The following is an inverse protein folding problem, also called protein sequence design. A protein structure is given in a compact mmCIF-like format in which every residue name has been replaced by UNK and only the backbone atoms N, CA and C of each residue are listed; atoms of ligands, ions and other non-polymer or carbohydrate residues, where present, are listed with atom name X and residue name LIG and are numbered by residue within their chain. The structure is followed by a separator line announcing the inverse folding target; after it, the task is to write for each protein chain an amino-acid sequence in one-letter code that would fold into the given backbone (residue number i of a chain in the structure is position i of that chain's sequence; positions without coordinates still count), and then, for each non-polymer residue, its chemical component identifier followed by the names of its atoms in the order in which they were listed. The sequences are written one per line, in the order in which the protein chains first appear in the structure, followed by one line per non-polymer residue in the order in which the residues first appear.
data_IF_106515195995
#
_entry.id   IF_106515195995
#
_cell.length_a   1.000
_cell.length_b   1.000
_cell.length_c   1.000
_cell.angle_alpha   90.00
_cell.angle_beta   90.00
_cell.angle_gamma   90.00
#
_symmetry.space_group_name_H-M   'P 1'
#
loop_
_entity.id
_entity.type
_entity.pdbx_description
1 polymer ?
#
# COMPACT_ATOMS: atom_id res chain seq x y z
N UNK A 1 -2.91 7.74 24.99
CA UNK A 1 -1.03 7.79 24.81
C UNK A 1 -1.24 8.68 23.93
N UNK A 2 -0.82 9.95 23.05
CA UNK A 2 -0.57 10.79 22.57
C UNK A 2 0.07 10.19 21.55
N UNK A 3 0.70 9.35 20.49
CA UNK A 3 1.82 9.13 19.55
C UNK A 3 2.01 10.57 19.17
N UNK A 4 3.41 10.85 19.48
CA UNK A 4 4.54 11.94 18.91
C UNK A 4 4.72 12.36 17.52
N UNK A 5 4.43 12.88 17.03
CA UNK A 5 4.74 13.01 15.16
C UNK A 5 6.01 13.97 15.13
N UNK A 6 6.89 13.58 14.01
CA UNK A 6 7.46 14.67 13.66
C UNK A 6 6.86 15.79 13.23
N UNK A 7 7.48 17.29 13.40
CA UNK A 7 7.12 18.19 13.00
C UNK A 7 6.37 18.39 11.55
N UNK A 8 7.02 17.56 10.58
CA UNK A 8 6.60 17.57 9.22
C UNK A 8 5.36 16.86 8.91
N UNK A 9 5.32 15.40 10.06
CA UNK A 9 3.92 15.02 9.54
C UNK A 9 2.95 15.82 10.35
N UNK A 10 1.78 15.86 9.34
CA UNK A 10 0.15 16.10 9.86
C UNK A 10 -0.56 14.91 9.79
N UNK A 11 -1.01 14.71 10.76
CA UNK A 11 -1.77 13.14 10.64
C UNK A 11 -3.29 13.54 10.19
N UNK A 12 -3.83 12.47 9.67
CA UNK A 12 -4.97 12.51 9.21
C UNK A 12 -6.23 12.74 10.24
N UNK A 13 -5.79 12.55 11.36
CA UNK A 13 -7.15 12.49 12.59
C UNK A 13 -6.72 13.98 13.15
N UNK A 14 -5.75 15.08 12.61
CA UNK A 14 -6.07 16.32 12.99
C UNK A 14 -6.48 17.79 12.06
N UNK A 15 -6.85 18.18 12.49
CA UNK A 15 -8.23 19.08 12.21
C UNK A 15 -7.29 19.81 10.56
N UNK A 16 -6.09 19.86 10.47
CA UNK A 16 -5.58 20.43 9.41
C UNK A 16 -5.56 18.98 8.68
N UNK A 17 -5.29 17.98 9.23
CA UNK A 17 -5.31 16.74 7.80
C UNK A 17 -7.08 16.35 7.96
N UNK A 18 -8.25 16.30 7.87
CA UNK A 18 -8.84 16.76 7.82
C UNK A 18 -9.53 17.39 6.31
N UNK A 19 -8.87 18.69 6.91
CA UNK A 19 -9.18 19.87 5.89
C UNK A 19 -8.47 19.75 4.53
N UNK A 20 -7.13 18.97 4.71
CA UNK A 20 -6.50 18.55 3.49
C UNK A 20 -6.96 17.74 2.70
N UNK A 21 -7.77 16.99 3.61
CA UNK A 21 -8.39 15.49 3.05
C UNK A 21 -9.53 16.15 2.29
N UNK A 22 -10.31 16.62 2.71
CA UNK A 22 -11.58 17.17 2.17
C UNK A 22 -11.40 17.83 0.95
N UNK A 23 -10.30 18.82 0.80
CA UNK A 23 -10.37 19.19 -0.41
C UNK A 23 -9.42 18.68 -1.26
N UNK A 24 -9.06 17.12 -1.53
CA UNK A 24 -8.30 16.56 -1.93
C UNK A 24 -9.10 15.23 -2.77
N UNK A 25 -8.46 14.28 -3.71
CA UNK A 25 -9.21 13.39 -4.09
C UNK A 25 -8.87 12.63 -3.47
N UNK A 26 -10.15 12.03 -2.55
CA UNK A 26 -10.19 10.51 -1.45
C UNK A 26 -10.65 9.15 -2.31
N UNK A 27 -10.59 9.20 -3.89
CA UNK A 27 -11.53 7.95 -4.62
C UNK A 27 -10.58 6.70 -4.30
N UNK A 28 -9.24 7.03 -3.93
CA UNK A 28 -8.48 5.97 -4.05
C UNK A 28 -8.01 5.39 -2.49
N UNK A 29 -8.78 6.45 -1.90
CA UNK A 29 -8.28 6.36 -0.18
C UNK A 29 -9.72 5.37 0.55
N UNK A 30 -10.70 6.04 -0.11
CA UNK A 30 -11.94 5.18 0.38
C UNK A 30 -12.28 3.66 -0.05
N UNK A 31 -11.75 3.28 -1.54
CA UNK A 31 -11.15 1.90 -1.66
C UNK A 31 -10.66 1.29 -1.08
N UNK A 32 -9.58 1.83 -0.59
CA UNK A 32 -8.29 1.32 -0.15
C UNK A 32 -8.51 1.15 1.53
N UNK A 33 -9.72 2.28 2.12
CA UNK A 33 -10.48 1.95 3.28
C UNK A 33 -11.34 1.18 3.66
N UNK A 34 -11.89 0.54 2.79
CA UNK A 34 -13.07 -0.65 2.59
C UNK A 34 -12.30 -1.98 3.29
N UNK A 35 -11.13 -2.22 2.85
CA UNK A 35 -10.46 -3.09 2.86
C UNK A 35 -8.66 -2.71 4.16
N UNK A 36 -8.91 -1.81 5.10
CA UNK A 36 -7.78 -1.52 5.08
C UNK A 36 -7.78 -2.55 6.78
N UNK A 37 -6.52 -3.14 6.88
CA UNK A 37 -6.32 -4.02 8.24
C UNK A 37 -4.87 -3.36 8.91
N UNK A 38 -4.86 -3.59 9.51
CA UNK A 38 -3.50 -3.92 10.73
C UNK A 38 -2.39 -4.85 10.15
N UNK A 39 -1.30 -5.28 9.93
CA UNK A 39 -0.17 -6.15 10.47
C UNK A 39 -0.47 -7.17 11.01
N UNK A 40 -0.71 -8.87 10.71
CA UNK A 40 -1.00 -9.60 11.43
C UNK A 40 0.46 -9.91 12.45
N UNK A 41 1.49 -9.40 11.63
CA UNK A 41 3.24 -9.55 12.27
C UNK A 41 3.81 -8.36 11.67
N UNK A 42 4.65 -8.41 12.81
CA UNK A 42 5.84 -7.17 12.64
C UNK A 42 6.93 -7.32 11.37
N UNK A 43 6.90 -8.09 10.71
CA UNK A 43 7.31 -8.64 9.67
C UNK A 43 6.56 -8.37 8.04
N UNK A 44 5.05 -7.82 8.60
CA UNK A 44 3.81 -8.34 7.49
C UNK A 44 3.55 -6.66 6.75
N UNK A 45 4.26 -5.58 7.37
CA UNK A 45 4.07 -4.44 6.54
C UNK A 45 3.39 -4.51 4.96
N UNK A 46 4.76 -5.43 4.28
CA UNK A 46 4.12 -5.08 2.88
C UNK A 46 3.14 -6.59 2.75
N UNK A 47 2.86 -7.11 3.23
CA UNK A 47 1.84 -8.30 2.84
C UNK A 47 0.63 -7.57 3.57
N UNK A 48 -0.19 -7.07 4.26
CA UNK A 48 -1.12 -6.09 4.90
C UNK A 48 -1.03 -5.24 3.15
N UNK A 49 -0.63 -4.55 3.35
CA UNK A 49 -0.38 -3.72 1.97
C UNK A 49 -0.68 -4.40 0.49
N UNK A 50 -0.62 -5.53 0.47
CA UNK A 50 -0.75 -6.54 -1.02
C UNK A 50 -1.94 -7.05 0.02
N UNK A 51 -2.38 -7.48 0.79
CA UNK A 51 -4.02 -8.06 0.97
C UNK A 51 -4.43 -7.06 0.64
N UNK A 52 -4.82 -5.50 0.99
CA UNK A 52 -5.75 -4.49 0.81
C UNK A 52 -5.50 -4.55 -0.64
N UNK A 53 -4.54 -4.06 -1.62
CA UNK A 53 -4.78 -3.76 -2.95
C UNK A 53 -5.20 -4.69 -3.41
N UNK A 54 -5.19 -6.83 -3.14
CA UNK A 54 -5.35 -7.54 -3.37
C UNK A 54 -6.93 -7.56 -3.83
N UNK A 55 -7.63 -7.07 -2.47
CA UNK A 55 -9.09 -7.33 -2.11
C UNK A 55 -9.65 -5.71 -2.50
N UNK A 56 -8.73 -5.06 -2.72
CA UNK A 56 -9.75 -3.40 -3.63
C UNK A 56 -9.42 -3.74 -5.50
N UNK A 57 -8.85 -4.73 -5.55
CA UNK A 57 -8.41 -4.90 -6.95
C UNK A 57 -9.31 -6.18 -7.66
N UNK A 58 -9.05 -7.60 -6.89
CA UNK A 58 -9.99 -8.45 -6.80
C UNK A 58 -10.61 -9.31 -5.93
N UNK A 59 -12.34 -8.03 -5.76
CA UNK A 59 -12.45 -8.20 -4.73
C UNK A 59 -13.49 -10.00 -4.34
N UNK A 60 -13.56 -10.85 -5.35
CA UNK A 60 -13.92 -12.15 -5.31
C UNK A 60 -13.22 -13.22 -4.77
N UNK A 61 -11.86 -13.07 -4.42
CA UNK A 61 -10.34 -13.89 -4.10
C UNK A 61 -10.84 -14.01 -2.19
N UNK A 62 -11.10 -13.17 -1.71
CA UNK A 62 -10.74 -12.95 -0.31
C UNK A 62 -9.62 -13.28 0.05
N UNK A 63 -8.92 -11.97 -0.27
CA UNK A 63 -7.15 -12.48 0.26
C UNK A 63 -7.49 -12.20 1.72
N UNK A 64 -6.37 -13.14 2.09
CA UNK A 64 -5.84 -12.65 3.56
C UNK A 64 -4.15 -12.63 4.00
N UNK A 65 -3.98 -12.08 4.94
CA UNK A 65 -2.54 -12.23 5.01
C UNK A 65 -1.79 -13.65 5.16
N UNK A 66 -2.48 -14.50 5.77
CA UNK A 66 -2.18 -15.76 5.83
C UNK A 66 -2.22 -16.56 4.59
N UNK A 67 -3.31 -16.12 3.75
CA UNK A 67 -3.06 -17.04 2.73
C UNK A 67 -2.09 -16.73 1.87
N UNK A 68 -1.96 -15.33 1.54
CA UNK A 68 -0.67 -15.30 0.61
C UNK A 68 0.78 -14.97 1.44
N UNK A 69 1.05 -15.40 2.88
CA UNK A 69 2.15 -15.89 3.22
C UNK A 69 2.02 -17.20 2.55
N UNK A 70 1.16 -17.88 3.30
CA UNK A 70 1.69 -19.48 3.09
C UNK A 70 1.55 -20.30 1.27
N UNK A 71 0.67 -19.58 0.38
CA UNK A 71 1.17 -19.89 -0.76
C UNK A 71 2.14 -19.42 -1.54
N UNK A 72 2.50 -18.03 -1.49
CA UNK A 72 3.19 -17.15 -2.15
C UNK A 72 4.30 -16.23 -1.49
N UNK A 73 4.58 -15.97 -0.19
CA UNK A 73 5.46 -15.34 0.27
C UNK A 73 6.58 -15.81 1.16
N UNK A 74 6.01 -16.80 1.58
CA UNK A 74 6.72 -17.54 2.85
C UNK A 74 8.44 -18.27 2.57
N UNK A 75 8.61 -18.16 1.26
CA UNK A 75 10.07 -18.84 1.09
C UNK A 75 10.70 -17.21 0.61
N UNK A 76 9.87 -16.49 0.67
CA UNK A 76 10.48 -14.83 0.44
C UNK A 76 10.90 -13.76 2.49
N UNK A 77 10.19 -14.45 2.81
CA UNK A 77 10.25 -13.71 4.09
C UNK A 77 10.67 -14.25 5.30
N UNK A 78 12.27 -13.66 5.33
CA UNK A 78 12.82 -13.85 6.92
C UNK A 78 12.96 -12.75 7.60
N UNK A 79 12.85 -12.13 7.54
CA UNK A 79 12.55 -10.31 8.33
C UNK A 79 11.83 -9.29 7.63
N UNK A 80 11.01 -9.68 6.84
CA UNK A 80 10.07 -8.94 6.07
C UNK A 80 10.18 -9.14 4.63
N UNK A 81 9.90 -7.78 3.54
CA UNK A 81 9.74 -8.62 1.94
C UNK A 81 10.26 -7.04 1.56
N UNK A 82 11.33 -7.50 0.78
CA UNK A 82 11.96 -6.13 -0.03
C UNK A 82 11.21 -5.55 -1.37
N UNK A 83 10.96 -4.67 -1.86
CA UNK A 83 9.72 -3.94 -2.58
C UNK A 83 9.91 -5.13 -4.03
N UNK A 84 11.11 -5.69 -4.75
CA UNK A 84 11.39 -7.06 -5.52
C UNK A 84 10.62 -7.95 -4.94
N UNK A 85 10.41 -8.25 -3.61
CA UNK A 85 9.64 -9.86 -3.68
C UNK A 85 8.37 -9.17 -3.13
N UNK A 86 7.64 -8.17 -2.97
CA UNK A 86 6.51 -7.60 -3.30
C UNK A 86 5.71 -7.75 -4.62
N UNK A 87 6.44 -7.33 -5.24
CA UNK A 87 6.37 -6.88 -6.50
C UNK A 87 6.07 -8.74 -7.17
N UNK A 88 7.07 -9.37 -7.02
CA UNK A 88 6.85 -10.32 -7.08
C UNK A 88 5.45 -11.39 -6.69
N UNK A 89 4.61 -10.58 -5.48
CA UNK A 89 4.00 -11.64 -4.91
C UNK A 89 2.76 -10.96 -5.28
N UNK A 90 3.03 -9.42 -5.88
CA UNK A 90 1.70 -8.96 -6.23
C UNK A 90 1.04 -9.60 -7.54
N UNK A 91 2.62 -10.11 -7.99
CA UNK A 91 2.36 -10.63 -9.64
C UNK A 91 1.74 -11.71 -9.79
N UNK A 92 2.26 -12.65 -8.66
CA UNK A 92 1.78 -14.45 -8.55
C UNK A 92 0.69 -14.03 -7.86
N UNK A 93 -0.41 -13.36 -7.67
CA UNK A 93 -1.68 -12.90 -6.98
C UNK A 93 -2.30 -12.47 -8.64
N UNK A 94 -1.50 -12.16 -9.45
CA UNK A 94 -2.65 -11.34 -10.51
C UNK A 94 -2.25 -10.47 -10.75
N UNK A 95 -1.73 -9.42 -10.31
CA UNK A 95 -1.63 -7.93 -10.83
C UNK A 95 -0.92 -7.82 -11.55
N UNK A 96 -0.64 -6.70 -11.91
CA UNK A 96 0.43 -6.22 -12.85
C UNK A 96 1.21 -5.33 -11.71
N UNK A 97 2.33 -5.18 -11.66
CA UNK A 97 3.37 -3.99 -10.97
C UNK A 97 4.52 -3.43 -11.65
N UNK A 98 5.31 -2.39 -10.76
CA UNK A 98 5.97 -1.51 -11.51
C UNK A 98 6.89 -1.56 -10.41
N UNK A 99 8.19 -1.41 -10.08
CA UNK A 99 9.00 -0.85 -9.05
C UNK A 99 9.65 0.10 -9.75
N UNK A 100 9.95 1.40 -8.67
CA UNK A 100 10.21 2.69 -9.10
C UNK A 100 10.90 2.87 -8.13
N UNK A 101 12.45 3.46 -8.08
CA UNK A 101 13.33 3.58 -7.18
C UNK A 101 13.61 5.48 -7.51
N UNK A 102 13.95 6.05 -5.78
CA UNK A 102 13.88 7.57 -5.19
C UNK A 102 14.94 8.30 -6.65
N UNK A 103 15.79 7.39 -7.11
CA UNK A 103 16.79 8.03 -7.79
C UNK A 103 16.05 8.82 -9.08
N UNK A 104 14.99 8.30 -9.80
CA UNK A 104 14.88 8.79 -10.38
C UNK A 104 13.92 10.22 -10.10
N UNK A 105 14.13 11.42 -10.59
CA UNK A 105 13.86 12.54 -10.40
C UNK A 105 12.37 12.67 -11.29
N UNK A 106 12.22 12.06 -12.66
CA UNK A 106 10.88 12.41 -13.26
C UNK A 106 9.98 11.30 -12.44
N UNK A 107 10.03 10.61 -11.54
CA UNK A 107 9.10 10.06 -10.64
C UNK A 107 8.05 10.38 -9.82
N UNK A 108 8.20 11.79 -9.60
CA UNK A 108 7.15 12.16 -9.04
C UNK A 108 5.53 12.79 -9.76
N UNK A 109 6.21 13.54 -10.88
CA UNK A 109 5.28 13.81 -12.08
C UNK A 109 4.26 12.38 -12.82
N UNK A 110 5.31 11.66 -12.85
CA UNK A 110 4.94 10.26 -13.41
C UNK A 110 3.99 9.83 -12.21
N UNK A 111 4.10 9.61 -10.96
CA UNK A 111 3.37 9.05 -10.01
C UNK A 111 2.09 9.78 -9.97
N UNK A 112 2.13 11.29 -10.04
CA UNK A 112 0.76 12.03 -10.11
C UNK A 112 -0.27 11.66 -11.58
N UNK A 113 0.63 11.22 -12.21
CA UNK A 113 -0.60 11.30 -13.59
C UNK A 113 -0.85 9.69 -13.64
N UNK A 114 -0.35 8.73 -13.29
CA UNK A 114 -0.38 7.19 -12.62
C UNK A 114 -1.52 7.27 -12.26
N UNK A 115 -1.49 7.76 -10.62
CA UNK A 115 -2.46 7.84 -9.87
C UNK A 115 -3.76 8.36 -9.87
N UNK A 116 -4.12 9.37 -11.09
CA UNK A 116 -5.19 9.83 -11.70
C UNK A 116 -6.14 8.75 -12.65
N UNK A 117 -5.14 7.21 -12.40
CA UNK A 117 -6.18 6.55 -12.94
C UNK A 117 -6.74 5.63 -12.13
N UNK A 118 -8.27 4.96 -12.11
CA UNK A 118 -8.82 4.62 -11.20
C UNK A 118 -7.86 3.27 -11.03
N UNK A 119 -7.33 1.96 -11.39
CA UNK A 119 -7.01 0.72 -11.44
C UNK A 119 -5.98 1.09 -10.93
N UNK A 120 -4.94 2.40 -10.53
CA UNK A 120 -3.34 2.25 -10.72
C UNK A 120 -3.59 2.42 -8.30
N UNK A 121 -2.64 1.99 -8.04
CA UNK A 121 -2.41 2.01 -7.01
C UNK A 121 -0.92 2.34 -6.41
N UNK A 122 -0.41 2.72 -5.35
CA UNK A 122 1.11 3.22 -5.34
C UNK A 122 1.07 2.55 -3.92
N UNK A 123 2.36 1.78 -3.41
CA UNK A 123 2.90 0.84 -2.48
C UNK A 123 4.39 1.96 -1.86
N UNK A 124 4.72 2.53 -1.02
CA UNK A 124 5.59 3.40 -0.61
C UNK A 124 6.33 2.84 0.06
N UNK A 125 7.70 1.98 -0.10
CA UNK A 125 8.24 2.03 0.68
C UNK A 125 9.63 3.17 1.57
N UNK A 126 9.52 3.61 3.01
CA UNK A 126 10.13 4.34 3.01
C UNK A 126 11.54 4.23 4.51
#
# INVERSE_FOLDING_TARGET
MDLWYPSLIIPLSSSVGQEIFSNSSHVAYDRLNTHFEGQEHLSFCGIACATILLNTLLPYQNWSQSNIYSNVARNHMSNGITLSKLSYVLEKCGLRSRIRYCEDKTIEEQFRKDLRKEKNFLIVDI
#
